data_IF_557214068417
#
_entry.id   IF_557214068417
#
_cell.length_a   1.000
_cell.length_b   1.000
_cell.length_c   1.000
_cell.angle_alpha   90.00
_cell.angle_beta   90.00
_cell.angle_gamma   90.00
#
_symmetry.space_group_name_H-M   'P 1'
#
loop_
_entity.id
_entity.type
_entity.pdbx_description
1 polymer ?
#
# COMPACT_ATOMS: atom_id res chain seq x y z
N UNK A 1 54.35 -2.64 -35.25
CA UNK A 1 55.89 -1.99 -34.43
C UNK A 1 56.79 -1.82 -35.33
N UNK A 2 57.09 -0.14 -35.30
CA UNK A 2 57.79 0.78 -35.58
C UNK A 2 59.41 0.43 -35.08
N UNK A 3 59.94 0.48 -36.05
CA UNK A 3 61.28 0.64 -35.17
C UNK A 3 61.83 1.43 -35.04
N UNK A 4 62.42 1.61 -33.20
CA UNK A 4 62.89 2.76 -33.08
C UNK A 4 63.82 3.15 -32.98
N UNK A 5 64.11 4.61 -33.65
CA UNK A 5 65.53 5.20 -33.77
C UNK A 5 66.47 5.57 -32.77
N UNK A 6 67.60 5.46 -33.21
CA UNK A 6 68.73 6.22 -32.17
C UNK A 6 68.57 7.70 -31.43
N UNK A 7 67.87 8.19 -32.74
CA UNK A 7 67.48 9.61 -31.48
C UNK A 7 66.33 9.86 -30.40
N UNK A 8 65.54 8.21 -30.93
CA UNK A 8 63.98 8.10 -29.75
C UNK A 8 64.49 7.21 -28.67
N UNK A 9 65.69 6.71 -28.94
CA UNK A 9 66.78 6.13 -27.53
C UNK A 9 67.34 7.12 -27.17
N UNK A 10 67.39 8.40 -27.06
CA UNK A 10 68.48 9.12 -26.61
C UNK A 10 67.95 9.50 -25.15
N UNK A 11 69.11 10.01 -23.99
CA UNK A 11 68.85 9.85 -22.61
C UNK A 11 67.74 11.41 -22.46
N UNK A 12 67.69 12.45 -23.37
CA UNK A 12 66.86 13.32 -23.25
C UNK A 12 65.31 13.45 -24.20
N UNK A 13 65.42 12.18 -24.87
CA UNK A 13 64.23 11.50 -25.74
C UNK A 13 63.28 10.76 -24.34
N UNK A 14 64.06 9.97 -24.17
CA UNK A 14 63.44 9.19 -22.82
C UNK A 14 63.02 9.71 -21.47
N UNK A 15 63.72 11.11 -21.14
CA UNK A 15 62.98 11.62 -20.40
C UNK A 15 61.99 12.63 -20.48
N UNK A 16 62.07 13.41 -21.54
CA UNK A 16 60.93 13.89 -21.99
C UNK A 16 59.39 12.90 -21.99
N UNK A 17 59.73 11.85 -22.51
CA UNK A 17 58.31 10.66 -22.56
C UNK A 17 58.50 10.13 -21.17
N UNK A 18 59.16 10.40 -20.45
CA UNK A 18 58.69 10.44 -18.91
C UNK A 18 58.10 11.72 -17.75
N UNK A 19 58.47 12.83 -18.63
CA UNK A 19 57.90 13.74 -18.21
C UNK A 19 56.23 13.85 -18.71
N UNK A 20 56.14 13.43 -20.38
CA UNK A 20 54.81 13.05 -20.46
C UNK A 20 54.07 12.19 -19.92
N UNK A 21 54.51 11.19 -19.86
CA UNK A 21 54.00 9.96 -18.84
C UNK A 21 53.28 10.11 -17.40
N UNK A 22 54.62 11.37 -16.47
CA UNK A 22 53.94 11.63 -15.61
C UNK A 22 52.43 12.64 -15.72
N UNK A 23 53.07 13.78 -16.46
CA UNK A 23 51.97 14.41 -16.88
C UNK A 23 50.45 13.46 -17.38
N UNK A 24 50.53 12.41 -17.91
CA UNK A 24 49.32 11.41 -18.35
C UNK A 24 48.71 11.07 -16.94
N UNK A 25 49.78 10.27 -16.67
CA UNK A 25 49.34 9.89 -15.32
C UNK A 25 48.68 10.20 -14.16
N UNK A 26 48.93 12.09 -14.24
CA UNK A 26 48.58 12.82 -13.24
C UNK A 26 46.77 13.20 -13.79
N UNK A 27 47.01 13.27 -15.11
CA UNK A 27 45.41 13.85 -15.53
C UNK A 27 44.67 12.57 -15.80
N UNK A 28 44.89 11.22 -15.91
CA UNK A 28 44.50 10.19 -15.81
C UNK A 28 43.83 9.98 -14.09
N UNK A 29 44.42 10.04 -13.17
CA UNK A 29 44.26 10.03 -11.89
C UNK A 29 43.18 11.21 -11.24
N UNK A 30 43.65 12.23 -11.88
CA UNK A 30 42.09 13.26 -11.50
C UNK A 30 40.76 13.03 -12.65
N UNK A 31 40.85 12.32 -13.49
CA UNK A 31 39.70 12.13 -13.93
C UNK A 31 39.18 11.04 -13.03
N UNK A 32 39.74 9.95 -12.76
CA UNK A 32 39.42 9.15 -11.91
C UNK A 32 38.83 9.81 -10.80
N UNK A 33 39.41 10.54 -9.93
CA UNK A 33 38.81 11.36 -9.14
C UNK A 33 37.48 11.83 -9.09
N UNK A 34 37.49 12.69 -10.38
CA UNK A 34 36.22 13.17 -10.79
C UNK A 34 34.94 12.67 -11.45
N UNK A 35 35.76 10.99 -11.85
CA UNK A 35 34.34 9.72 -11.81
C UNK A 35 33.78 9.66 -10.37
N UNK A 36 35.09 9.45 -9.53
CA UNK A 36 34.25 8.84 -8.16
C UNK A 36 33.60 9.78 -7.37
N UNK A 37 33.62 11.26 -7.83
CA UNK A 37 32.71 12.29 -6.70
C UNK A 37 31.45 12.41 -8.21
N UNK A 38 31.67 12.04 -9.20
CA UNK A 38 30.11 12.16 -9.70
C UNK A 38 29.47 10.90 -9.91
N UNK A 39 29.88 9.89 -9.52
CA UNK A 39 28.98 8.74 -9.23
C UNK A 39 28.51 8.56 -7.55
N UNK A 40 29.92 9.29 -6.57
CA UNK A 40 28.73 9.99 -5.23
C UNK A 40 27.34 10.70 -5.14
N UNK A 41 28.00 11.73 -6.33
CA UNK A 41 26.86 13.28 -6.38
C UNK A 41 25.32 12.57 -7.06
N UNK A 42 25.69 11.21 -8.09
CA UNK A 42 24.92 10.68 -8.70
C UNK A 42 24.07 10.01 -7.72
N UNK A 43 24.17 8.75 -6.86
CA UNK A 43 23.87 7.98 -5.77
C UNK A 43 22.66 8.98 -4.91
N UNK A 44 23.70 10.34 -4.56
CA UNK A 44 22.84 11.05 -3.37
C UNK A 44 21.27 12.00 -4.49
N UNK A 45 21.85 11.87 -5.55
CA UNK A 45 20.70 12.61 -6.34
C UNK A 45 19.55 11.58 -6.44
N UNK A 46 19.68 10.41 -6.84
CA UNK A 46 18.75 9.50 -7.14
C UNK A 46 18.18 9.07 -6.03
N UNK A 47 19.02 9.08 -4.62
CA UNK A 47 18.23 8.71 -3.22
C UNK A 47 17.02 9.72 -3.02
N UNK A 48 17.72 11.19 -2.95
CA UNK A 48 16.90 12.44 -3.45
C UNK A 48 15.57 12.36 -4.06
N UNK A 49 16.19 12.02 -5.00
CA UNK A 49 14.80 12.06 -6.65
C UNK A 49 13.63 10.65 -5.61
N UNK A 50 14.47 9.34 -5.48
CA UNK A 50 13.37 8.21 -4.89
C UNK A 50 12.76 9.24 -4.03
N UNK A 51 13.10 9.29 -2.92
CA UNK A 51 12.38 10.08 -2.13
C UNK A 51 10.82 11.50 -1.92
N UNK A 52 11.42 11.91 -3.20
CA UNK A 52 10.86 13.08 -3.83
C UNK A 52 9.64 12.25 -4.20
N UNK A 53 10.10 11.04 -5.14
CA UNK A 53 9.29 10.65 -5.91
C UNK A 53 8.15 9.62 -4.93
N UNK A 54 8.41 8.73 -4.09
CA UNK A 54 7.59 8.16 -3.12
C UNK A 54 6.77 9.15 -2.07
N UNK A 55 7.30 10.41 -1.65
CA UNK A 55 6.70 11.52 -0.94
C UNK A 55 5.78 12.25 -2.02
N UNK A 56 5.51 12.77 -3.15
CA UNK A 56 4.58 13.04 -3.87
C UNK A 56 3.84 12.01 -4.22
N UNK A 57 3.98 10.50 -4.38
CA UNK A 57 2.46 9.16 -4.57
C UNK A 57 2.24 8.81 -3.53
N UNK A 58 2.78 9.32 -2.25
CA UNK A 58 1.90 9.45 -1.01
C UNK A 58 0.65 10.46 -0.52
N UNK A 59 1.21 11.60 -0.95
CA UNK A 59 0.36 12.85 -1.01
C UNK A 59 -0.65 12.45 -1.81
N UNK A 60 -0.94 12.55 -3.31
CA UNK A 60 -1.97 11.79 -4.26
C UNK A 60 -2.51 11.11 -3.44
N UNK A 61 -1.95 9.57 -3.11
CA UNK A 61 -3.03 8.85 -2.43
C UNK A 61 -3.77 9.35 -1.31
N UNK A 62 -2.99 10.19 -0.28
CA UNK A 62 -3.71 10.53 0.70
C UNK A 62 -5.15 11.24 0.36
N UNK A 63 -4.53 12.35 -0.70
CA UNK A 63 -5.77 13.27 -1.49
C UNK A 63 -6.76 12.68 -1.87
N UNK A 64 -6.41 11.05 -2.65
CA UNK A 64 -7.39 10.32 -3.46
C UNK A 64 -8.36 9.76 -2.00
N UNK A 65 -7.72 9.57 -1.10
CA UNK A 65 -8.44 9.04 0.75
C UNK A 65 -9.74 10.25 0.60
N UNK A 66 -9.17 11.47 0.76
CA UNK A 66 -9.75 12.33 1.51
C UNK A 66 -10.83 13.05 0.15
N UNK A 67 -10.81 12.81 -0.74
CA UNK A 67 -11.81 13.50 -1.48
C UNK A 67 -13.01 12.20 -2.44
N UNK A 68 -12.86 10.80 -1.67
CA UNK A 68 -13.12 10.12 -2.15
C UNK A 68 -14.12 9.70 -0.48
N UNK A 69 -15.76 9.95 -0.34
CA UNK A 69 -16.37 10.06 0.43
C UNK A 69 -16.27 8.51 1.11
N UNK A 70 -16.84 7.67 0.18
CA UNK A 70 -17.00 6.55 0.51
C UNK A 70 -15.52 5.46 1.17
N UNK A 71 -14.25 5.73 0.63
CA UNK A 71 -12.79 5.53 1.32
C UNK A 71 -13.12 6.03 3.02
N UNK A 72 -13.06 7.52 2.51
CA UNK A 72 -13.16 8.24 4.38
C UNK A 72 -13.93 7.50 5.16
N UNK A 73 -15.13 7.49 4.97
CA UNK A 73 -15.83 6.52 5.54
C UNK A 73 -15.07 5.50 6.55
N UNK A 74 -14.13 4.29 5.51
CA UNK A 74 -13.42 3.41 6.41
C UNK A 74 -12.80 4.19 7.55
N UNK A 75 -12.05 5.22 7.30
CA UNK A 75 -11.31 6.30 8.32
C UNK A 75 -11.97 6.17 9.43
N UNK A 76 -13.19 6.89 9.20
CA UNK A 76 -13.97 7.14 10.27
C UNK A 76 -14.60 6.06 10.96
N UNK A 77 -15.01 5.17 10.54
CA UNK A 77 -15.65 3.38 10.84
C UNK A 77 -14.64 3.09 12.15
N UNK A 78 -12.87 3.13 11.55
CA UNK A 78 -11.78 2.37 12.59
C UNK A 78 -11.55 3.22 13.43
N UNK A 79 -11.77 4.75 13.24
CA UNK A 79 -11.32 5.27 14.00
C UNK A 79 -12.41 5.83 15.75
N UNK A 80 -13.82 5.61 14.84
CA UNK A 80 -14.87 4.94 15.79
C UNK A 80 -14.88 3.73 16.78
N UNK A 81 -13.96 3.21 16.08
CA UNK A 81 -14.02 1.81 16.94
C UNK A 81 -12.73 1.61 18.10
N UNK A 82 -11.57 2.17 17.23
CA UNK A 82 -10.65 3.02 17.90
C UNK A 82 -10.82 3.49 19.20
N UNK A 83 -11.72 4.57 19.06
CA UNK A 83 -12.19 5.37 20.17
C UNK A 83 -13.28 4.44 20.98
N UNK A 84 -14.33 4.03 20.87
CA UNK A 84 -14.97 2.71 21.52
C UNK A 84 -13.97 1.87 22.68
N UNK A 85 -12.96 1.29 21.89
CA UNK A 85 -11.84 0.70 22.79
C UNK A 85 -11.33 1.44 23.75
N UNK A 86 -10.88 2.34 23.13
CA UNK A 86 -10.22 3.23 24.73
C UNK A 86 -11.29 3.84 25.65
N UNK A 87 -12.69 4.31 24.93
CA UNK A 87 -13.98 4.18 26.53
C UNK A 87 -14.02 2.96 27.03
N UNK A 88 -13.52 1.68 26.75
CA UNK A 88 -13.63 0.59 27.11
C UNK A 88 -12.50 0.65 28.29
N UNK A 89 -11.15 1.64 28.31
CA UNK A 89 -10.14 1.43 29.17
C UNK A 89 -10.93 1.90 30.48
N UNK A 90 -11.98 2.58 30.60
CA UNK A 90 -12.48 4.09 31.38
C UNK A 90 -13.44 3.20 32.00
N UNK A 91 -13.44 3.04 33.68
CA UNK A 91 -14.45 2.98 34.31
C UNK A 91 -15.83 3.78 34.33
N UNK A 92 -17.03 2.92 33.65
CA UNK A 92 -18.19 4.25 33.65
C UNK A 92 -18.66 4.69 34.87
N UNK A 93 -18.71 5.76 34.85
CA UNK A 93 -19.72 6.93 35.56
C UNK A 93 -20.87 5.98 37.00
N UNK A 94 -20.42 5.99 37.87
CA UNK A 94 -21.07 5.49 39.13
C UNK A 94 -21.02 3.87 39.02
N UNK A 95 -19.74 3.32 38.39
CA UNK A 95 -19.78 1.69 38.68
C UNK A 95 -19.56 1.26 40.05
N UNK A 96 -18.93 1.22 40.73
CA UNK A 96 -18.74 1.59 42.23
C UNK A 96 -19.89 1.54 42.99
N UNK A 97 -20.92 2.70 42.48
CA UNK A 97 -21.79 2.86 43.54
C UNK A 97 -22.96 2.15 42.71
N UNK A 98 -23.10 1.36 41.85
CA UNK A 98 -24.18 0.34 41.37
C UNK A 98 -23.83 -0.95 42.07
N UNK A 99 -22.43 -0.92 41.87
CA UNK A 99 -22.13 -2.56 42.42
C UNK A 99 -22.34 -2.42 44.20
N UNK A 100 -22.10 -1.15 45.05
CA UNK A 100 -22.47 -1.04 46.11
C UNK A 100 -24.17 -1.54 46.56
N UNK A 101 -24.75 -1.21 45.36
CA UNK A 101 -26.09 -1.21 45.80
C UNK A 101 -26.70 -2.52 45.38
N UNK A 102 -25.90 -3.41 44.88
CA UNK A 102 -26.36 -4.73 44.07
C UNK A 102 -25.43 -5.87 45.38
N UNK A 103 -24.57 -5.17 46.50
CA UNK A 103 -23.30 -6.56 46.89
C UNK A 103 -23.49 -5.92 47.81
N UNK A 104 -23.36 -6.22 49.20
CA UNK A 104 -24.04 -6.52 50.61
C UNK A 104 -22.76 -6.37 51.22
N UNK A 105 -21.37 -6.89 50.81
CA UNK A 105 -20.45 -6.96 51.30
C UNK A 105 -19.14 -6.45 50.16
N UNK A 106 -18.27 -5.36 50.63
CA UNK A 106 -17.53 -4.88 50.10
C UNK A 106 -16.09 -5.37 49.22
N UNK A 107 -15.99 -6.45 49.77
CA UNK A 107 -14.88 -7.35 49.62
C UNK A 107 -15.37 -8.46 48.34
N UNK A 108 -16.85 -8.33 47.89
CA UNK A 108 -17.47 -9.09 46.83
C UNK A 108 -17.16 -7.99 45.33
N UNK A 109 -16.79 -7.01 45.70
CA UNK A 109 -16.93 -5.65 44.91
C UNK A 109 -15.98 -6.56 43.47
N UNK A 110 -16.14 -6.28 41.97
CA UNK A 110 -14.68 -6.64 40.99
C UNK A 110 -14.56 -5.45 40.48
N UNK A 111 -13.90 -5.30 40.64
CA UNK A 111 -12.67 -3.96 40.04
C UNK A 111 -12.79 -4.26 38.68
N UNK A 112 -13.50 -3.17 37.87
CA UNK A 112 -14.02 -2.95 36.24
C UNK A 112 -12.55 -3.63 35.45
N UNK A 113 -11.55 -3.33 36.12
CA UNK A 113 -10.02 -3.99 35.25
C UNK A 113 -9.88 -5.31 34.69
N UNK A 114 -11.40 -6.50 35.76
CA UNK A 114 -11.81 -7.75 35.57
C UNK A 114 -12.99 -8.06 35.25
N UNK A 115 -13.53 -7.10 34.76
CA UNK A 115 -14.44 -7.14 33.65
C UNK A 115 -14.82 -7.50 32.35
N UNK A 116 -15.23 -8.45 31.99
CA UNK A 116 -14.56 -7.96 29.99
C UNK A 116 -15.24 -7.18 29.61
N UNK A 117 -15.88 -6.03 30.12
CA UNK A 117 -16.29 -4.91 29.49
C UNK A 117 -14.81 -3.99 29.45
N UNK A 118 -13.69 -4.79 30.35
CA UNK A 118 -12.40 -3.69 30.13
C UNK A 118 -11.75 -4.16 28.77
N UNK A 119 -11.01 -3.40 27.95
CA UNK A 119 -10.26 -3.55 27.45
C UNK A 119 -11.41 -4.36 26.43
N UNK A 120 -12.39 -4.35 25.96
CA UNK A 120 -13.19 -4.97 24.92
C UNK A 120 -12.35 -4.57 24.00
N UNK A 121 -11.72 -5.67 23.04
CA UNK A 121 -11.41 -5.72 21.69
C UNK A 121 -12.36 -6.27 20.11
N UNK A 122 -13.43 -6.70 21.06
CA UNK A 122 -13.94 -7.28 19.87
C UNK A 122 -14.90 -6.70 18.94
N UNK A 123 -15.37 -4.94 19.64
CA UNK A 123 -15.81 -4.21 18.34
C UNK A 123 -15.20 -4.20 17.19
N UNK A 124 -13.73 -3.69 17.46
CA UNK A 124 -12.27 -3.20 16.55
C UNK A 124 -12.37 -4.52 16.01
N UNK A 125 -12.08 -5.76 16.34
CA UNK A 125 -11.92 -7.03 15.29
C UNK A 125 -13.39 -7.09 14.26
N UNK A 126 -14.03 -6.84 14.84
CA UNK A 126 -15.54 -7.27 14.10
C UNK A 126 -15.49 -6.21 12.89
N UNK A 127 -14.80 -4.70 12.75
CA UNK A 127 -14.87 -3.31 11.80
C UNK A 127 -14.22 -4.02 11.31
N UNK A 128 -12.98 -4.48 11.47
CA UNK A 128 -11.76 -4.88 10.45
C UNK A 128 -12.31 -6.38 9.46
N UNK A 129 -12.68 -6.79 10.35
CA UNK A 129 -12.94 -8.08 9.32
C UNK A 129 -14.35 -7.77 8.75
N UNK A 130 -15.32 -7.00 9.11
CA UNK A 130 -16.26 -6.58 7.72
C UNK A 130 -15.68 -5.60 6.76
N UNK A 131 -15.17 -4.93 7.31
CA UNK A 131 -14.41 -4.04 6.33
C UNK A 131 -13.40 -4.70 4.92
N UNK A 132 -12.44 -5.43 5.61
CA UNK A 132 -11.43 -6.57 4.73
C UNK A 132 -12.77 -7.31 3.74
N UNK A 133 -13.73 -7.89 4.49
CA UNK A 133 -14.81 -9.13 3.40
C UNK A 133 -15.77 -8.04 2.35
N UNK A 134 -16.08 -6.58 2.71
CA UNK A 134 -15.94 -5.67 1.48
C UNK A 134 -15.46 -5.65 1.24
N UNK A 135 -14.00 -4.96 1.00
CA UNK A 135 -13.20 -4.79 0.00
C UNK A 135 -12.79 -6.13 -0.49
N UNK A 136 -12.94 -7.12 -0.25
CA UNK A 136 -12.70 -8.36 -1.08
C UNK A 136 -13.73 -8.94 -1.97
N UNK A 137 -15.52 -9.19 -1.64
CA UNK A 137 -15.87 -8.78 -2.11
C UNK A 137 -16.29 -7.73 -3.43
N UNK A 138 -15.92 -6.01 -3.02
CA UNK A 138 -15.98 -5.13 -4.22
C UNK A 138 -14.53 -5.38 -5.76
N UNK A 139 -14.02 -6.29 -4.96
CA UNK A 139 -12.62 -6.84 -5.96
C UNK A 139 -12.93 -7.48 -7.07
N UNK A 140 -13.65 -8.46 -6.11
CA UNK A 140 -13.86 -10.05 -6.93
C UNK A 140 -15.17 -9.28 -8.12
N UNK A 141 -16.40 -8.43 -7.49
CA UNK A 141 -17.54 -8.08 -7.98
C UNK A 141 -17.00 -7.40 -9.22
N UNK A 142 -15.51 -6.78 -9.26
CA UNK A 142 -15.20 -5.62 -10.29
C UNK A 142 -14.03 -6.11 -11.47
N UNK A 143 -13.88 -7.38 -11.30
CA UNK A 143 -12.88 -8.53 -11.93
C UNK A 143 -12.21 -7.64 -13.48
N UNK A 144 -11.22 -7.19 -13.71
CA UNK A 144 -10.75 -7.22 -15.26
C UNK A 144 -11.54 -7.95 -16.20
N UNK A 145 -11.39 -9.21 -15.65
CA UNK A 145 -11.46 -10.37 -16.56
C UNK A 145 -12.72 -11.09 -17.26
N UNK A 146 -13.46 -9.87 -16.30
CA UNK A 146 -15.34 -10.41 -17.22
C UNK A 146 -15.63 -9.94 -18.06
N UNK A 147 -15.67 -10.72 -19.28
CA UNK A 147 -16.82 -11.06 -20.08
C UNK A 147 -16.13 -12.13 -20.94
N UNK A 148 -17.30 -12.98 -21.44
CA UNK A 148 -17.34 -14.08 -22.65
C UNK A 148 -17.15 -13.19 -24.00
N UNK A 149 -16.17 -13.82 -24.33
CA UNK A 149 -16.12 -13.69 -26.35
C UNK A 149 -17.83 -14.41 -26.55
N UNK A 150 -18.25 -14.13 -27.85
CA UNK A 150 -18.83 -14.59 -28.61
C UNK A 150 -20.48 -14.22 -28.52
N UNK A 151 -21.09 -13.54 -28.36
CA UNK A 151 -22.43 -14.29 -28.47
C UNK A 151 -22.41 -14.08 -30.31
N UNK A 152 -21.65 -14.95 -30.74
CA UNK A 152 -21.95 -15.97 -31.97
C UNK A 152 -23.06 -15.45 -32.50
N UNK A 153 -23.67 -14.07 -33.02
CA UNK A 153 -24.83 -13.87 -33.97
C UNK A 153 -24.68 -14.89 -35.22
N UNK A 154 -25.24 -15.87 -35.42
CA UNK A 154 -25.99 -16.69 -36.91
C UNK A 154 -26.70 -15.17 -37.34
N UNK A 155 -26.00 -14.57 -38.51
CA UNK A 155 -27.02 -13.90 -39.06
C UNK A 155 -27.11 -14.68 -40.10
N UNK A 156 -27.86 -15.95 -40.37
CA UNK A 156 -28.37 -16.46 -41.92
C UNK A 156 -29.27 -15.29 -41.82
N UNK A 157 -29.77 -14.56 -42.41
CA UNK A 157 -30.92 -14.15 -43.41
C UNK A 157 -30.70 -12.94 -44.18
N UNK A 158 -30.97 -13.63 -45.43
CA UNK A 158 -31.81 -13.15 -47.00
C UNK A 158 -31.33 -11.68 -46.94
N UNK A 159 -30.77 -10.99 -48.20
CA UNK A 159 -30.94 -10.04 -48.82
C UNK A 159 -32.66 -9.57 -48.78
N UNK A 160 -33.04 -8.36 -48.39
CA UNK A 160 -34.04 -7.15 -49.47
C UNK A 160 -33.95 -5.71 -48.65
N UNK A 161 -34.05 -4.68 -49.24
CA UNK A 161 -33.76 -3.58 -48.88
C UNK A 161 -34.83 -3.14 -48.09
N UNK A 162 -34.59 -1.73 -47.15
CA UNK A 162 -34.99 -0.81 -46.90
C UNK A 162 -34.95 0.40 -45.87
N UNK A 163 -34.49 1.49 -46.47
CA UNK A 163 -34.17 2.68 -45.82
C UNK A 163 -34.97 2.79 -44.28
N UNK A 164 -34.21 3.28 -43.23
CA UNK A 164 -34.82 4.23 -42.26
C UNK A 164 -33.48 4.41 -41.33
N UNK A 165 -32.62 5.93 -41.56
CA UNK A 165 -31.92 6.30 -40.63
C UNK A 165 -31.87 6.28 -39.41
N UNK A 166 -31.55 5.64 -38.25
CA UNK A 166 -31.06 6.09 -37.29
C UNK A 166 -29.68 5.65 -37.02
N UNK A 167 -29.41 6.72 -36.04
CA UNK A 167 -27.52 7.07 -35.95
C UNK A 167 -27.16 5.76 -35.18
N UNK A 168 -25.99 5.50 -35.53
CA UNK A 168 -25.27 4.64 -35.09
C UNK A 168 -24.39 4.70 -33.87
N UNK A 169 -25.21 4.90 -32.62
CA UNK A 169 -24.91 4.92 -31.51
C UNK A 169 -23.85 3.70 -31.17
N UNK A 170 -22.23 4.49 -31.62
CA UNK A 170 -21.37 3.85 -31.29
C UNK A 170 -21.32 2.69 -30.37
N UNK A 171 -21.11 1.43 -30.23
CA UNK A 171 -21.11 0.73 -29.08
C UNK A 171 -19.60 0.40 -28.04
N UNK A 172 -19.01 1.33 -28.85
CA UNK A 172 -17.44 1.34 -28.62
C UNK A 172 -17.46 2.44 -27.29
N UNK A 173 -18.43 3.44 -27.12
CA UNK A 173 -18.03 4.72 -26.11
C UNK A 173 -18.80 4.02 -24.76
N UNK A 174 -19.88 3.28 -24.96
CA UNK A 174 -20.08 3.13 -23.82
C UNK A 174 -19.49 2.03 -22.61
N UNK A 175 -18.85 1.03 -23.78
CA UNK A 175 -17.99 -0.11 -23.23
C UNK A 175 -17.06 0.27 -22.89
N UNK A 176 -16.11 1.89 -23.43
CA UNK A 176 -15.03 2.40 -22.54
C UNK A 176 -15.42 3.29 -21.38
N UNK A 177 -16.99 3.43 -21.15
CA UNK A 177 -17.27 4.47 -19.97
C UNK A 177 -17.44 3.33 -19.09
N UNK A 178 -17.78 2.00 -19.62
CA UNK A 178 -17.82 0.78 -18.30
C UNK A 178 -16.70 0.40 -18.05
N UNK A 179 -15.70 0.38 -18.21
CA UNK A 179 -14.04 -0.12 -18.03
C UNK A 179 -13.58 0.70 -17.55
N UNK A 180 -13.53 2.31 -17.64
CA UNK A 180 -13.19 3.39 -16.33
C UNK A 180 -14.13 3.16 -15.68
N UNK A 181 -15.63 3.16 -15.24
CA UNK A 181 -16.08 2.88 -14.10
C UNK A 181 -15.83 2.14 -13.17
N UNK A 182 -15.74 0.43 -14.30
CA UNK A 182 -14.78 -0.63 -12.97
C UNK A 182 -13.64 -0.39 -12.71
N UNK A 183 -12.51 0.40 -13.24
CA UNK A 183 -11.04 0.71 -12.80
C UNK A 183 -11.50 1.79 -11.70
N UNK A 184 -12.23 2.75 -12.21
CA UNK A 184 -12.15 3.66 -10.97
C UNK A 184 -12.72 2.76 -9.83
N UNK A 185 -13.52 1.97 -9.56
CA UNK A 185 -14.47 1.17 -8.35
C UNK A 185 -13.14 0.39 -8.11
N UNK A 186 -12.77 -0.32 -8.54
CA UNK A 186 -11.44 -1.39 -8.20
C UNK A 186 -10.38 0.08 -7.41
N UNK A 187 -9.98 0.77 -8.08
CA UNK A 187 -9.13 1.76 -7.36
C UNK A 187 -9.37 2.26 -6.14
N UNK A 188 -11.09 2.54 -5.51
CA UNK A 188 -11.76 2.85 -4.59
C UNK A 188 -11.15 1.63 -3.62
N UNK A 189 -11.40 0.37 -4.12
CA UNK A 189 -11.45 -0.24 -2.94
C UNK A 189 -10.29 -0.76 -2.55
N UNK A 190 -8.95 -0.60 -3.66
CA UNK A 190 -7.80 -0.39 -3.06
C UNK A 190 -7.14 0.67 -2.40
N UNK A 191 -7.94 1.46 -2.33
CA UNK A 191 -7.64 2.52 -1.54
C UNK A 191 -8.44 2.38 0.14
N UNK A 192 -9.61 1.99 -0.30
CA UNK A 192 -9.75 1.60 1.16
C UNK A 192 -8.74 0.14 1.89
N UNK A 193 -8.70 -0.83 0.99
CA UNK A 193 -7.41 -1.33 1.59
C UNK A 193 -6.48 -1.11 2.48
N UNK A 194 -5.63 -0.01 1.46
CA UNK A 194 -4.82 0.61 1.83
C UNK A 194 -4.87 1.55 3.19
N UNK A 195 -6.20 2.20 3.34
CA UNK A 195 -6.55 2.80 5.17
C UNK A 195 -6.47 1.89 5.68
N UNK A 196 -7.39 0.40 5.51
CA UNK A 196 -7.47 -0.40 6.52
C UNK A 196 -5.85 -0.77 7.09
N UNK A 197 -5.18 -0.90 6.06
CA UNK A 197 -3.36 -1.37 6.37
C UNK A 197 -2.77 -0.56 7.01
N UNK A 198 -3.06 0.99 6.68
CA UNK A 198 -2.36 1.60 7.92
C UNK A 198 -2.77 1.77 8.88
N UNK A 199 -3.84 1.77 9.52
CA UNK A 199 -4.74 1.83 10.45
C UNK A 199 -4.59 0.87 11.68
N UNK A 200 -4.54 -0.45 10.87
CA UNK A 200 -4.57 -1.34 12.05
C UNK A 200 -3.22 -1.73 11.93
N UNK A 201 -1.88 -1.31 10.62
CA UNK A 201 -0.50 -1.59 11.38
C UNK A 201 -0.22 -0.13 12.64
N UNK A 202 -0.89 0.47 12.68
CA UNK A 202 -0.68 1.23 14.17
C UNK A 202 -1.67 1.29 14.77
N UNK A 203 -2.60 0.28 15.20
CA UNK A 203 -3.97 0.07 16.31
C UNK A 203 -3.28 0.14 17.40
N UNK A 204 -2.01 -0.38 18.40
CA UNK A 204 -1.83 -0.32 19.37
C UNK A 204 -1.77 1.40 19.70
N UNK A 205 -1.46 2.23 19.15
CA UNK A 205 -1.14 3.30 19.17
C UNK A 205 -2.88 4.29 19.09
N UNK A 206 -3.03 3.99 18.45
CA UNK A 206 -4.39 4.46 18.41
C UNK A 206 -5.75 3.78 19.54
N UNK A 207 -5.22 2.60 19.87
CA UNK A 207 -5.89 1.84 20.84
C UNK A 207 -5.72 2.22 22.19
N UNK A 208 -4.56 2.97 22.02
CA UNK A 208 -3.56 3.49 23.17
C UNK A 208 -2.96 2.23 24.39
N UNK A 209 -2.66 1.28 23.89
CA UNK A 209 -2.17 -0.09 24.61
C UNK A 209 -1.44 0.22 25.56
N UNK A 210 -0.60 1.07 26.13
CA UNK A 210 0.75 1.87 26.93
C UNK A 210 -0.36 2.51 27.55
N UNK A 211 -1.71 2.62 27.43
CA UNK A 211 -2.49 3.03 29.08
C UNK A 211 -2.82 1.63 29.76
N UNK A 212 -3.25 0.41 29.68
CA UNK A 212 -3.20 -0.52 30.05
C UNK A 212 -2.40 -1.20 31.01
N UNK A 213 -2.45 -1.16 32.40
CA UNK A 213 -1.19 -0.81 33.09
C UNK A 213 -1.17 -2.92 33.44
N UNK A 214 -2.06 -3.80 32.96
CA UNK A 214 -1.93 -4.64 33.07
C UNK A 214 -1.58 -5.88 31.73
N UNK A 215 -0.61 -6.36 32.01
CA UNK A 215 -0.17 -6.90 30.50
C UNK A 215 -0.83 -7.86 29.87
N UNK A 216 -1.60 -8.81 30.72
CA UNK A 216 -2.21 -9.76 30.29
C UNK A 216 -3.73 -9.23 29.29
N UNK A 217 -4.65 -8.23 29.66
CA UNK A 217 -5.33 -7.74 29.09
C UNK A 217 -5.04 -6.41 27.97
N UNK A 218 -3.88 -6.43 27.33
CA UNK A 218 -3.50 -5.67 26.02
C UNK A 218 -3.29 -7.08 24.91
N UNK A 219 -4.62 -6.43 24.54
CA UNK A 219 -4.75 -7.57 23.04
C UNK A 219 -3.76 -7.59 22.16
N UNK A 220 -3.12 -7.85 22.06
CA UNK A 220 -1.43 -8.44 21.23
C UNK A 220 -1.91 -9.05 20.55
N UNK A 221 -2.45 -10.28 21.01
CA UNK A 221 -2.54 -11.46 20.00
C UNK A 221 -3.68 -11.12 18.74
N UNK A 222 -4.54 -10.65 19.52
CA UNK A 222 -5.61 -9.89 18.30
C UNK A 222 -5.38 -8.75 17.44
N UNK A 223 -4.41 -7.76 18.14
CA UNK A 223 -3.76 -6.75 16.88
C UNK A 223 -2.79 -7.88 15.80
N UNK A 224 -2.13 -8.94 16.17
CA UNK A 224 -1.52 -9.76 15.29
C UNK A 224 -2.61 -10.47 14.46
N UNK A 225 -3.48 -11.29 14.80
CA UNK A 225 -4.28 -11.94 14.06
C UNK A 225 -5.07 -10.95 12.97
N UNK A 226 -5.42 -9.85 13.30
CA UNK A 226 -5.88 -9.18 12.03
C UNK A 226 -5.16 -7.84 11.33
N UNK A 227 -3.86 -8.10 11.90
CA UNK A 227 -2.85 -7.56 10.72
C UNK A 227 -2.42 -8.75 9.64
N UNK A 228 -2.35 -9.76 10.18
CA UNK A 228 -2.43 -11.42 9.63
C UNK A 228 -3.27 -11.61 8.74
N UNK A 229 -4.98 -10.97 8.89
CA UNK A 229 -5.69 -10.99 8.22
C UNK A 229 -5.70 -9.89 7.02
N UNK A 230 -5.14 -8.83 7.15
CA UNK A 230 -4.72 -7.34 6.32
C UNK A 230 -3.72 -8.43 5.36
N UNK A 231 -3.20 -8.52 5.65
CA UNK A 231 -1.77 -9.51 4.68
C UNK A 231 -2.03 -10.21 3.96
N UNK A 232 -3.22 -11.49 4.79
CA UNK A 232 -3.77 -12.32 3.78
C UNK A 232 -4.65 -11.90 2.48
N UNK A 233 -5.21 -10.69 3.00
CA UNK A 233 -6.28 -9.95 1.76
C UNK A 233 -5.44 -9.69 0.56
N UNK A 234 -4.06 -8.69 0.62
CA UNK A 234 -3.05 -8.82 0.07
C UNK A 234 -1.89 -10.06 -0.71
N UNK A 235 -2.17 -10.84 0.08
CA UNK A 235 -1.23 -11.94 -0.90
C UNK A 235 -2.22 -12.59 -1.89
N UNK A 236 -3.74 -12.24 -1.04
CA UNK A 236 -4.79 -12.92 -2.12
C UNK A 236 -5.44 -12.27 -3.10
N UNK A 237 -5.13 -10.85 -3.64
CA UNK A 237 -4.91 -9.92 -4.28
C UNK A 237 -3.97 -10.53 -5.41
N UNK A 238 -2.32 -10.47 -5.06
CA UNK A 238 -1.64 -10.83 -6.07
C UNK A 238 -1.00 -11.96 -6.26
N UNK A 239 -1.51 -12.68 -5.54
CA UNK A 239 -0.77 -13.88 -6.12
C UNK A 239 -2.03 -15.00 -6.19
N UNK A 240 -3.28 -15.07 -5.30
CA UNK A 240 -4.41 -15.92 -5.34
C UNK A 240 -5.30 -15.80 -7.14
N UNK A 241 -5.53 -14.35 -6.87
CA UNK A 241 -6.75 -14.03 -7.74
C UNK A 241 -6.21 -13.13 -9.30
N UNK A 242 -5.44 -13.70 -10.15
CA UNK A 242 -4.64 -12.96 -11.32
C UNK A 242 -6.04 -12.25 -12.09
N UNK A 243 -6.90 -12.44 -12.24
CA UNK A 243 -7.79 -11.91 -13.20
C UNK A 243 -8.38 -10.24 -12.03
N UNK A 244 -8.41 -10.39 -11.19
CA UNK A 244 -9.80 -9.18 -10.23
C UNK A 244 -8.42 -7.82 -10.74
N UNK A 245 -7.26 -7.63 -10.94
CA UNK A 245 -6.43 -6.47 -10.89
C UNK A 245 -6.00 -6.83 -12.69
N UNK A 246 -5.59 -5.54 -13.35
CA UNK A 246 -4.75 -6.00 -14.58
C UNK A 246 -3.58 -5.98 -14.16
N UNK A 247 -2.07 -6.24 -15.24
CA UNK A 247 -1.14 -6.42 -15.06
C UNK A 247 -0.22 -5.09 -14.10
N UNK A 248 -1.45 -4.27 -15.15
CA UNK A 248 -0.19 -2.44 -14.45
C UNK A 248 -0.96 -2.50 -13.39
N UNK A 249 -2.14 -2.43 -12.70
CA UNK A 249 -2.81 -1.91 -11.51
C UNK A 249 -2.15 -3.06 -11.08
N UNK A 250 -1.76 -4.19 -10.89
CA UNK A 250 -0.66 -5.06 -9.97
C UNK A 250 0.35 -4.80 -10.13
N UNK A 251 0.99 -4.04 -10.40
CA UNK A 251 2.21 -3.58 -10.80
C UNK A 251 2.95 -2.89 -9.87
N UNK A 252 1.77 -1.49 -10.28
CA UNK A 252 1.63 -0.08 -9.37
C UNK A 252 1.67 -0.45 -7.84
N UNK A 253 0.49 -1.34 -7.55
CA UNK A 253 -0.20 -1.56 -6.76
C UNK A 253 0.73 -2.80 -5.40
N UNK A 254 1.58 -3.53 -6.07
CA UNK A 254 2.83 -3.57 -5.78
C UNK A 254 3.83 -3.24 -5.41
N UNK A 255 4.06 -1.87 -6.08
CA UNK A 255 5.24 -0.93 -6.05
C UNK A 255 4.90 -0.19 -4.82
N UNK A 256 3.50 0.28 -4.56
CA UNK A 256 3.33 1.58 -3.58
C UNK A 256 3.07 0.29 -2.13
N UNK A 257 2.70 -1.24 -2.64
CA UNK A 257 2.54 -1.69 -0.59
C UNK A 257 4.23 -1.77 -0.58
N UNK A 258 4.95 -2.21 -1.49
CA UNK A 258 6.63 -2.45 -1.32
C UNK A 258 6.79 -1.16 -0.30
N UNK A 259 6.91 -0.03 -1.02
CA UNK A 259 7.43 1.60 -0.46
C UNK A 259 6.78 1.71 0.76
N UNK A 260 5.51 1.68 1.04
CA UNK A 260 5.27 2.45 2.07
C UNK A 260 4.72 1.39 3.13
N UNK A 261 4.27 0.19 3.24
CA UNK A 261 3.81 -0.46 3.72
C UNK A 261 4.78 -1.43 4.51
N UNK A 262 5.82 -2.25 3.64
CA UNK A 262 6.83 -2.57 3.92
C UNK A 262 6.71 -4.19 2.92
N UNK A 263 8.12 -5.02 2.82
CA UNK A 263 7.57 -6.40 2.09
C UNK A 263 6.92 -7.37 2.49
N UNK A 264 6.12 -7.17 3.62
CA UNK A 264 5.54 -8.38 4.27
C UNK A 264 4.02 -8.55 3.82
N UNK A 265 3.44 -7.17 3.39
CA UNK A 265 2.43 -7.22 2.18
C UNK A 265 2.73 -7.69 1.19
N UNK A 266 3.39 -7.72 0.16
CA UNK A 266 4.00 -7.52 -1.34
C UNK A 266 5.06 -9.33 -1.03
N UNK A 267 5.22 -9.61 -0.32
CA UNK A 267 6.26 -10.84 -0.28
C UNK A 267 5.00 -12.15 -0.79
N UNK A 268 5.32 -13.05 -1.68
CA UNK A 268 4.61 -14.56 -1.85
C UNK A 268 4.58 -15.06 0.00
N UNK A 269 3.61 -15.59 -0.53
CA UNK A 269 3.10 -16.56 0.82
C UNK A 269 3.96 -18.18 0.92
#
# INVERSE_FOLDING_TARGET
MPMLTEAEIAPSAIEEERKRLREATQHVTDIERQIDALHRELATARTRWEQLRLSVQWRELMAAVNADEDVYAVVERLTGAFAAFRESLVEPENYLQEQKGEVPNEEDIVPYSDTDDYADFSEVETVVAELLATVKEQLESRTAASWPSSRNINCSSSCESSVSGEDPSCPDVELVMVQKAKATARRQALLKLLVITVLVGRVEQYCGFKLISEASNVPWSDAEEMRDGVTSVWQWLFYEQPGVLTAEERAEWKDIVRAFLGDSYAAAP
#
